data_IF_909632237278
#
_entry.id   IF_909632237278
#
_cell.length_a   1.000
_cell.length_b   1.000
_cell.length_c   1.000
_cell.angle_alpha   90.00
_cell.angle_beta   90.00
_cell.angle_gamma   90.00
#
_symmetry.space_group_name_H-M   'P 1'
#
loop_
_entity.id
_entity.type
_entity.pdbx_description
1 polymer ?
#
# COMPACT_ATOMS: atom_id res chain seq x y z
N UNK A 1 -51.94 17.94 14.28
CA UNK A 1 -50.63 18.69 13.21
C UNK A 1 -49.38 17.72 13.14
N UNK A 2 -49.54 16.38 12.01
CA UNK A 2 -48.37 15.68 11.79
C UNK A 2 -47.66 16.24 11.06
N UNK A 3 -46.26 16.97 12.04
CA UNK A 3 -45.25 16.93 10.84
C UNK A 3 -44.46 15.66 10.64
N UNK A 4 -44.40 16.24 9.33
CA UNK A 4 -43.61 14.86 8.09
C UNK A 4 -41.86 14.34 8.87
N UNK A 5 -42.17 12.83 9.05
CA UNK A 5 -40.71 12.66 9.78
C UNK A 5 -39.48 13.38 9.11
N UNK A 6 -38.89 14.24 10.35
CA UNK A 6 -37.61 14.73 9.66
C UNK A 6 -36.26 13.50 9.26
N UNK A 7 -35.93 13.63 8.60
CA UNK A 7 -34.95 12.31 7.82
C UNK A 7 -33.76 12.73 8.42
N UNK A 8 -33.12 11.89 8.59
CA UNK A 8 -31.86 11.37 9.26
C UNK A 8 -30.52 12.77 8.96
N UNK A 9 -30.69 12.32 8.09
CA UNK A 9 -29.92 13.36 6.71
C UNK A 9 -30.45 14.93 7.07
N UNK A 10 -31.60 15.55 7.46
CA UNK A 10 -32.38 16.98 7.79
C UNK A 10 -31.90 17.21 8.56
N UNK A 11 -32.14 16.25 9.46
CA UNK A 11 -31.89 16.90 11.44
C UNK A 11 -30.43 17.10 11.60
N UNK A 12 -29.22 16.28 10.80
CA UNK A 12 -28.02 16.20 10.71
C UNK A 12 -27.74 17.88 10.37
N UNK A 13 -28.19 17.66 8.93
CA UNK A 13 -27.83 19.67 8.81
C UNK A 13 -28.50 20.60 8.93
N UNK A 14 -29.32 20.38 10.00
CA UNK A 14 -29.98 21.40 10.34
C UNK A 14 -29.95 21.66 11.85
N UNK A 15 -29.32 20.58 12.64
CA UNK A 15 -28.53 20.95 14.46
C UNK A 15 -27.45 21.70 14.18
N UNK A 16 -27.19 22.57 14.92
CA UNK A 16 -26.33 24.42 14.50
C UNK A 16 -24.82 22.80 15.08
N UNK A 17 -24.90 22.47 15.86
CA UNK A 17 -23.41 21.58 15.63
C UNK A 17 -23.35 20.70 14.39
N UNK A 18 -24.17 19.74 14.28
CA UNK A 18 -24.19 18.85 13.37
C UNK A 18 -23.88 19.30 11.84
N UNK A 19 -24.51 20.61 11.23
CA UNK A 19 -24.55 21.54 10.51
C UNK A 19 -22.95 22.21 10.22
N UNK A 20 -22.60 22.81 11.26
CA UNK A 20 -21.43 23.29 11.41
C UNK A 20 -20.50 22.09 11.03
N UNK A 21 -20.59 21.01 11.38
CA UNK A 21 -19.63 19.73 11.62
C UNK A 21 -19.98 19.18 9.92
N UNK A 22 -20.69 19.45 9.47
CA UNK A 22 -20.91 18.77 8.14
C UNK A 22 -20.56 20.25 7.03
N UNK A 23 -20.82 21.41 7.21
CA UNK A 23 -20.22 22.56 6.54
C UNK A 23 -18.79 22.45 6.81
N UNK A 24 -18.35 22.34 7.81
CA UNK A 24 -16.67 22.10 7.82
C UNK A 24 -16.37 20.56 7.14
N UNK A 25 -16.56 19.47 7.09
CA UNK A 25 -15.95 18.22 6.04
C UNK A 25 -16.68 18.63 4.95
N UNK A 26 -17.60 19.65 4.42
CA UNK A 26 -18.04 20.13 3.04
C UNK A 26 -17.26 21.56 2.51
N UNK A 27 -16.14 21.61 3.70
CA UNK A 27 -15.57 22.86 3.43
C UNK A 27 -14.28 22.04 2.93
N UNK A 28 -14.05 21.32 3.65
CA UNK A 28 -12.75 20.61 3.62
C UNK A 28 -12.75 19.45 2.72
N UNK A 29 -13.56 18.75 2.24
CA UNK A 29 -13.54 18.31 0.25
C UNK A 29 -13.34 19.45 -0.10
N UNK A 30 -12.18 18.92 -1.11
CA UNK A 30 -12.38 20.18 -2.54
C UNK A 30 -13.29 20.39 -3.18
N UNK A 31 -13.95 21.46 -2.98
CA UNK A 31 -15.16 21.87 -3.56
C UNK A 31 -14.83 21.24 -4.98
N UNK A 32 -16.02 20.54 -5.05
CA UNK A 32 -16.49 19.87 -6.37
C UNK A 32 -17.07 20.89 -7.31
N UNK A 33 -16.62 21.65 -7.40
CA UNK A 33 -16.98 23.08 -8.58
C UNK A 33 -16.49 24.39 -8.06
N UNK A 34 -15.26 24.47 -8.79
CA UNK A 34 -15.53 26.51 -8.98
C UNK A 34 -15.00 27.21 -8.14
N UNK A 35 -13.14 27.31 -7.43
CA UNK A 35 -12.96 28.48 -8.09
C UNK A 35 -10.94 27.72 -8.05
N UNK A 36 -10.10 28.57 -8.99
CA UNK A 36 -9.07 28.38 -9.40
C UNK A 36 -7.88 27.55 -8.06
N UNK A 37 -7.51 26.91 -8.76
CA UNK A 37 -5.68 26.50 -7.75
C UNK A 37 -5.83 25.36 -6.99
N UNK A 38 -6.80 24.43 -7.02
CA UNK A 38 -6.84 22.95 -6.69
C UNK A 38 -7.42 22.31 -7.79
N UNK A 39 -7.00 20.92 -8.52
CA UNK A 39 -7.46 20.37 -9.65
C UNK A 39 -8.66 19.41 -8.48
N UNK A 40 -10.08 19.60 -8.77
CA UNK A 40 -10.83 18.38 -8.21
C UNK A 40 -10.13 17.39 -9.26
N UNK A 41 -10.31 16.31 -9.04
CA UNK A 41 -10.49 15.20 -9.95
C UNK A 41 -11.24 14.94 -11.07
N UNK A 42 -10.53 15.01 -12.18
CA UNK A 42 -10.72 15.22 -13.64
C UNK A 42 -12.43 13.82 -13.70
N UNK A 43 -12.07 12.89 -12.88
CA UNK A 43 -13.26 11.65 -13.20
C UNK A 43 -13.34 12.10 -11.72
N UNK A 44 -14.83 11.05 -11.12
CA UNK A 44 -15.35 10.19 -10.16
C UNK A 44 -14.69 9.17 -9.82
N UNK A 45 -13.86 9.19 -9.26
CA UNK A 45 -12.76 8.00 -8.57
C UNK A 45 -13.78 6.50 -8.12
N UNK A 46 -13.56 5.35 -9.21
CA UNK A 46 -14.75 4.23 -8.96
C UNK A 46 -13.82 3.50 -7.78
N UNK A 47 -12.30 3.23 -7.81
CA UNK A 47 -11.78 2.46 -6.21
C UNK A 47 -12.03 3.60 -5.82
N UNK A 48 -12.28 2.84 -4.12
CA UNK A 48 -12.07 3.80 -3.22
C UNK A 48 -10.81 3.27 -2.23
N UNK A 49 -10.45 2.44 -2.45
CA UNK A 49 -9.27 1.38 -1.76
C UNK A 49 -8.20 0.65 -2.60
N UNK A 50 -7.17 0.91 -2.61
CA UNK A 50 -6.04 0.31 -3.07
C UNK A 50 -5.20 -0.67 -2.45
N UNK A 51 -4.97 -1.83 -2.43
CA UNK A 51 -4.44 -2.76 -1.67
C UNK A 51 -3.04 -3.60 -3.00
N UNK A 52 -2.07 -3.44 -2.42
CA UNK A 52 -0.94 -3.84 -3.45
C UNK A 52 -0.44 -5.20 -2.69
N UNK A 53 0.05 -6.10 -2.81
CA UNK A 53 0.69 -7.35 -2.28
C UNK A 53 1.81 -7.72 -3.57
N UNK A 54 2.90 -7.26 -3.19
CA UNK A 54 4.47 -7.64 -4.10
C UNK A 54 5.23 -8.53 -2.88
N UNK A 55 4.80 -9.75 -3.21
CA UNK A 55 5.76 -10.83 -3.00
C UNK A 55 6.93 -11.03 -3.62
N UNK A 56 8.06 -10.47 -3.05
CA UNK A 56 9.43 -11.02 -3.43
C UNK A 56 9.95 -12.05 -3.60
N UNK A 57 10.30 -12.85 -4.71
CA UNK A 57 10.43 -14.41 -4.39
C UNK A 57 9.05 -14.68 -4.55
N UNK A 58 8.13 -14.82 -5.08
CA UNK A 58 6.80 -15.21 -4.81
C UNK A 58 7.11 -16.67 -5.78
N UNK A 59 6.03 -17.34 -5.33
CA UNK A 59 5.93 -18.51 -6.38
C UNK A 59 5.60 -18.06 -8.20
N UNK A 60 6.47 -19.58 -9.06
CA UNK A 60 6.08 -18.73 -10.58
C UNK A 60 4.59 -18.85 -11.02
N UNK A 61 4.72 -17.13 -11.84
CA UNK A 61 3.18 -17.40 -12.53
C UNK A 61 3.22 -18.35 -13.19
N UNK A 62 3.11 -18.81 -14.10
CA UNK A 62 3.51 -20.22 -14.96
C UNK A 62 2.75 -21.23 -14.30
N UNK A 63 3.23 -21.57 -13.35
CA UNK A 63 3.24 -22.35 -12.50
C UNK A 63 1.93 -22.32 -11.33
N UNK A 64 1.38 -21.16 -11.91
CA UNK A 64 0.29 -20.52 -10.49
C UNK A 64 -1.02 -20.26 -11.82
N UNK A 65 -0.68 -19.42 -12.16
CA UNK A 65 -2.19 -18.49 -13.16
C UNK A 65 -2.07 -18.47 -14.65
N UNK A 66 -0.81 -19.31 -15.36
CA UNK A 66 -0.40 -19.43 -16.48
C UNK A 66 -0.13 -20.08 -17.25
N UNK A 67 -0.93 -21.28 -17.44
CA UNK A 67 -0.70 -22.42 -18.45
C UNK A 67 -0.12 -22.71 -19.66
N UNK A 68 0.52 -23.13 -19.81
CA UNK A 68 1.43 -23.18 -20.83
C UNK A 68 1.26 -24.27 -21.63
N UNK A 69 0.90 -24.37 -22.81
CA UNK A 69 0.73 -25.78 -23.43
C UNK A 69 2.02 -26.29 -24.21
N UNK A 70 2.66 -25.30 -24.82
CA UNK A 70 4.18 -25.74 -25.56
C UNK A 70 4.91 -26.23 -24.64
N UNK A 71 5.01 -25.44 -22.98
CA UNK A 71 5.83 -26.12 -22.01
C UNK A 71 5.61 -27.53 -21.73
N UNK A 72 4.46 -28.25 -21.91
CA UNK A 72 3.93 -29.45 -21.93
C UNK A 72 4.85 -30.48 -22.44
N UNK A 73 4.61 -29.76 -24.14
CA UNK A 73 4.82 -30.40 -25.70
C UNK A 73 6.83 -30.96 -24.83
N UNK A 74 7.54 -29.42 -25.37
CA UNK A 74 8.65 -29.31 -24.80
C UNK A 74 9.18 -30.03 -24.06
N UNK A 75 8.78 -30.20 -22.76
CA UNK A 75 9.33 -30.82 -21.38
C UNK A 75 10.25 -31.63 -21.79
N UNK A 76 11.48 -31.41 -20.97
CA UNK A 76 12.97 -32.06 -21.27
C UNK A 76 13.82 -31.79 -22.27
N UNK A 77 13.41 -30.94 -23.24
CA UNK A 77 13.88 -31.02 -24.80
C UNK A 77 15.27 -29.29 -24.07
N UNK A 78 16.09 -28.92 -25.07
CA UNK A 78 16.80 -28.05 -24.47
C UNK A 78 16.27 -26.65 -24.94
N UNK A 79 16.51 -25.79 -23.72
CA UNK A 79 15.70 -24.26 -23.95
C UNK A 79 16.22 -23.79 -25.39
N UNK A 80 15.30 -23.26 -26.13
CA UNK A 80 15.87 -22.52 -27.37
C UNK A 80 14.34 -21.20 -27.48
N UNK A 81 15.33 -20.00 -27.04
CA UNK A 81 14.32 -18.81 -27.04
C UNK A 81 14.31 -18.10 -28.34
N UNK A 82 15.23 -18.28 -29.03
CA UNK A 82 15.24 -17.88 -30.39
C UNK A 82 16.25 -16.52 -30.45
N UNK A 83 16.71 -16.42 -29.13
CA UNK A 83 17.50 -15.13 -28.61
C UNK A 83 18.29 -14.85 -27.72
N UNK A 84 19.24 -14.30 -27.20
CA UNK A 84 20.01 -14.78 -26.08
C UNK A 84 19.11 -14.08 -25.06
N UNK A 85 19.25 -14.88 -24.25
CA UNK A 85 18.82 -14.49 -22.99
C UNK A 85 19.79 -14.83 -21.80
N UNK A 86 20.14 -13.25 -21.04
CA UNK A 86 21.15 -13.74 -20.01
C UNK A 86 20.49 -14.37 -18.64
N UNK A 87 21.27 -15.55 -18.08
CA UNK A 87 21.19 -16.12 -17.15
C UNK A 87 21.84 -15.91 -16.28
N UNK A 88 21.18 -15.39 -14.93
CA UNK A 88 22.02 -15.06 -13.53
C UNK A 88 22.72 -16.52 -12.94
N UNK A 89 22.69 -17.01 -12.96
CA UNK A 89 23.15 -18.60 -12.56
C UNK A 89 22.75 -19.73 -13.80
N UNK A 90 24.12 -20.63 -13.82
CA UNK A 90 23.84 -22.26 -14.02
C UNK A 90 23.40 -21.93 -15.43
N UNK A 91 23.39 -21.03 -16.32
CA UNK A 91 22.91 -21.03 -17.74
C UNK A 91 21.53 -21.46 -18.18
N UNK A 92 20.67 -21.49 -19.06
CA UNK A 92 19.01 -22.25 -19.16
C UNK A 92 19.37 -24.09 -19.14
N UNK A 93 18.55 -24.48 -18.43
CA UNK A 93 17.76 -25.73 -17.85
C UNK A 93 16.77 -25.82 -19.08
N UNK A 94 16.82 -27.48 -19.70
CA UNK A 94 15.70 -27.73 -20.81
C UNK A 94 14.33 -26.93 -20.47
N UNK A 95 13.39 -27.13 -21.41
CA UNK A 95 12.14 -26.59 -21.30
C UNK A 95 11.57 -27.39 -20.00
N UNK A 96 11.01 -26.84 -18.98
CA UNK A 96 10.35 -27.45 -18.07
C UNK A 96 8.65 -27.13 -18.25
N UNK A 97 8.11 -28.63 -18.02
CA UNK A 97 6.56 -28.05 -17.83
C UNK A 97 6.03 -28.28 -16.41
N UNK A 98 5.05 -27.06 -16.18
CA UNK A 98 4.59 -27.07 -14.75
C UNK A 98 4.51 -28.40 -13.94
N UNK A 99 5.01 -28.55 -12.90
CA UNK A 99 5.31 -29.39 -11.60
C UNK A 99 3.60 -29.70 -11.02
N UNK A 100 2.59 -28.59 -11.23
CA UNK A 100 1.17 -28.90 -10.88
C UNK A 100 0.06 -29.32 -11.91
N UNK A 101 -0.93 -29.43 -11.66
CA UNK A 101 -1.72 -29.72 -12.38
C UNK A 101 -2.58 -28.26 -12.62
N UNK A 102 -3.57 -28.67 -13.85
CA UNK A 102 -4.18 -27.26 -14.21
C UNK A 102 -5.45 -27.68 -14.42
N UNK A 103 -6.83 -26.79 -13.88
CA UNK A 103 -7.84 -27.50 -14.26
C UNK A 103 -9.25 -26.43 -14.43
N UNK A 104 -9.94 -25.91 -14.48
CA UNK A 104 -10.67 -24.93 -15.31
C UNK A 104 -12.00 -24.85 -13.96
N UNK A 105 -11.87 -23.16 -13.58
CA UNK A 105 -12.46 -22.41 -12.60
C UNK A 105 -12.97 -21.62 -13.16
N UNK A 106 -14.72 -21.60 -12.78
CA UNK A 106 -15.13 -20.24 -12.87
C UNK A 106 -16.18 -20.58 -14.45
N UNK A 107 -16.84 -19.57 -14.23
CA UNK A 107 -17.49 -19.22 -15.92
C UNK A 107 -16.89 -18.60 -16.56
N UNK A 108 -15.49 -17.97 -16.38
CA UNK A 108 -14.33 -17.83 -17.48
C UNK A 108 -13.72 -18.40 -18.02
N UNK A 109 -14.15 -19.81 -16.92
CA UNK A 109 -12.84 -21.25 -17.23
C UNK A 109 -11.37 -21.26 -17.17
N UNK A 110 -11.10 -20.08 -16.36
CA UNK A 110 -9.33 -20.08 -16.22
C UNK A 110 -8.86 -21.10 -15.61
N UNK A 111 -7.69 -21.25 -16.41
CA UNK A 111 -6.85 -22.63 -15.98
C UNK A 111 -6.06 -22.06 -14.79
N UNK A 112 -6.42 -22.60 -13.61
CA UNK A 112 -5.15 -22.55 -12.32
C UNK A 112 -5.11 -23.61 -12.06
N UNK A 113 -3.76 -23.62 -11.50
CA UNK A 113 -2.65 -25.06 -11.38
C UNK A 113 -3.66 -25.01 -9.57
N UNK A 114 -3.28 -26.66 -9.38
CA UNK A 114 -3.98 -27.08 -7.93
C UNK A 114 -3.47 -26.50 -6.54
N UNK A 115 -2.25 -25.68 -6.58
CA UNK A 115 -1.76 -24.85 -5.26
C UNK A 115 -2.55 -23.59 -5.31
N UNK A 116 -3.40 -22.98 -6.53
CA UNK A 116 -3.81 -21.80 -6.53
C UNK A 116 -5.53 -22.01 -6.70
N UNK A 117 -5.89 -23.65 -6.42
CA UNK A 117 -7.18 -24.15 -6.91
C UNK A 117 -8.24 -23.20 -5.66
N UNK A 118 -8.15 -22.68 -4.55
CA UNK A 118 -9.22 -22.40 -3.65
C UNK A 118 -9.42 -20.88 -4.28
N UNK A 119 -8.74 -20.30 -5.13
CA UNK A 119 -8.91 -19.14 -5.39
C UNK A 119 -10.02 -19.00 -6.68
N UNK A 120 -10.33 -20.47 -7.22
CA UNK A 120 -11.49 -20.74 -8.47
C UNK A 120 -12.80 -20.35 -7.95
N UNK A 121 -13.15 -19.99 -6.37
CA UNK A 121 -14.63 -19.54 -6.15
C UNK A 121 -14.43 -17.95 -6.54
N UNK A 122 -13.56 -17.51 -6.38
CA UNK A 122 -13.89 -15.79 -6.80
C UNK A 122 -12.64 -15.67 -8.20
N UNK A 123 -12.60 -16.79 -9.35
CA UNK A 123 -12.01 -16.54 -10.36
C UNK A 123 -12.49 -15.28 -11.16
N UNK A 124 -13.52 -15.55 -11.33
CA UNK A 124 -14.38 -14.75 -12.28
C UNK A 124 -14.49 -13.24 -11.99
N UNK A 125 -14.44 -12.76 -10.84
CA UNK A 125 -14.18 -11.52 -9.88
C UNK A 125 -12.36 -11.33 -10.09
N UNK A 126 -11.50 -11.82 -10.63
CA UNK A 126 -9.85 -12.11 -10.77
C UNK A 126 -9.68 -11.64 -12.42
N UNK A 127 -8.98 -10.20 -12.65
CA UNK A 127 -8.72 -9.99 -13.97
C UNK A 127 -6.99 -10.13 -14.50
N UNK A 128 -6.78 -10.78 -15.17
CA UNK A 128 -5.60 -11.13 -15.51
C UNK A 128 -4.90 -10.83 -16.30
N UNK A 129 -3.71 -10.45 -16.25
CA UNK A 129 -2.66 -9.24 -16.94
C UNK A 129 -1.78 -9.88 -17.52
N UNK A 130 -1.69 -10.79 -18.69
CA UNK A 130 -0.53 -11.82 -18.84
C UNK A 130 0.50 -11.14 -20.19
N UNK A 131 0.07 -9.88 -20.61
CA UNK A 131 1.10 -9.12 -21.34
C UNK A 131 2.35 -8.24 -21.04
N UNK A 132 2.09 -8.17 -19.60
CA UNK A 132 3.63 -7.23 -18.94
C UNK A 132 4.74 -7.71 -19.15
N UNK A 133 5.45 -6.75 -20.14
CA UNK A 133 7.08 -7.45 -20.20
C UNK A 133 7.84 -6.39 -19.07
N UNK A 134 8.88 -7.23 -18.91
CA UNK A 134 9.91 -6.45 -18.11
C UNK A 134 11.18 -6.33 -18.39
N UNK A 135 12.19 -5.09 -18.49
CA UNK A 135 12.89 -4.53 -19.20
C UNK A 135 14.15 -4.77 -18.67
N UNK A 136 14.38 -5.69 -17.76
CA UNK A 136 15.75 -6.30 -16.53
C UNK A 136 15.60 -7.24 -16.26
N UNK A 137 16.72 -8.49 -16.18
CA UNK A 137 16.62 -9.75 -14.99
C UNK A 137 17.43 -9.31 -13.74
N UNK A 138 17.33 -7.76 -13.52
CA UNK A 138 18.05 -7.36 -12.22
C UNK A 138 17.20 -7.10 -11.22
N UNK A 139 17.33 -7.70 -10.21
CA UNK A 139 16.47 -7.93 -9.28
C UNK A 139 16.19 -6.15 -8.77
N UNK A 140 17.12 -5.31 -8.29
CA UNK A 140 16.95 -4.00 -7.86
C UNK A 140 16.34 -2.99 -8.92
N UNK A 141 16.71 -3.48 -9.97
CA UNK A 141 16.02 -2.52 -11.23
C UNK A 141 14.46 -2.99 -11.57
N UNK A 142 14.44 -4.29 -11.76
CA UNK A 142 12.86 -4.91 -11.72
C UNK A 142 11.86 -4.69 -10.77
N UNK A 143 12.30 -4.13 -9.12
CA UNK A 143 11.50 -3.81 -7.96
C UNK A 143 11.38 -2.50 -8.23
N UNK A 144 12.03 -1.73 -8.78
CA UNK A 144 11.50 -0.56 -9.30
C UNK A 144 10.78 0.07 -10.33
N UNK A 145 11.11 -0.58 -11.50
CA UNK A 145 9.88 -0.80 -12.68
C UNK A 145 9.02 -1.30 -12.38
N UNK A 146 8.72 -2.44 -11.03
CA UNK A 146 7.30 -2.58 -10.63
C UNK A 146 7.18 -1.94 -10.08
N UNK A 147 7.43 -1.02 -9.34
CA UNK A 147 6.95 -0.25 -8.10
C UNK A 147 6.85 1.63 -8.65
N UNK A 148 7.20 1.80 -9.43
CA UNK A 148 7.51 3.62 -10.27
C UNK A 148 6.98 3.02 -11.69
N UNK A 149 7.54 2.07 -12.63
CA UNK A 149 7.42 1.82 -13.64
C UNK A 149 8.75 2.62 -14.87
N UNK A 150 9.63 2.52 -13.85
CA UNK A 150 11.06 2.93 -13.78
C UNK A 150 11.87 2.33 -13.81
N UNK A 151 13.16 1.72 -14.73
CA UNK A 151 14.51 0.96 -13.65
C UNK A 151 15.21 1.80 -13.05
N UNK A 152 15.35 3.13 -13.08
CA UNK A 152 15.86 4.35 -12.33
C UNK A 152 15.19 4.45 -11.03
N UNK A 153 15.91 5.31 -9.74
CA UNK A 153 15.24 5.87 -8.71
C UNK A 153 15.18 7.63 -9.37
N UNK A 154 13.80 7.84 -8.64
CA UNK A 154 13.44 9.45 -8.57
C UNK A 154 12.51 9.45 -9.33
N UNK A 155 11.47 8.11 -9.16
CA UNK A 155 10.42 8.63 -9.93
C UNK A 155 8.79 8.00 -8.34
N UNK A 156 7.95 8.37 -8.50
CA UNK A 156 6.77 8.00 -7.41
C UNK A 156 6.62 6.73 -7.72
N UNK A 157 6.23 6.03 -6.46
CA UNK A 157 5.54 4.88 -6.33
C UNK A 157 4.40 4.80 -6.64
N UNK A 158 3.94 4.00 -7.26
CA UNK A 158 2.08 3.48 -7.47
C UNK A 158 1.31 3.58 -6.52
N UNK A 159 2.13 3.32 -5.13
CA UNK A 159 0.94 3.87 -3.84
C UNK A 159 0.70 5.51 -3.73
N UNK A 160 2.05 5.84 -4.23
CA UNK A 160 2.31 7.21 -3.71
C UNK A 160 1.42 8.35 -5.13
N UNK A 161 1.13 7.89 -6.35
CA UNK A 161 0.66 8.26 -7.37
C UNK A 161 -1.03 7.90 -7.01
N UNK A 162 -1.72 6.62 -6.56
CA UNK A 162 -3.16 6.53 -6.06
C UNK A 162 -3.13 7.50 -5.05
N UNK A 163 -2.31 7.63 -3.95
CA UNK A 163 -2.30 8.88 -2.92
C UNK A 163 -3.13 9.55 -3.23
N UNK A 164 -2.15 10.49 -4.54
CA UNK A 164 -2.55 11.80 -4.90
C UNK A 164 -3.05 12.16 -5.56
N UNK A 165 -3.71 10.69 -6.30
CA UNK A 165 -5.40 10.91 -7.28
C UNK A 165 -6.38 11.10 -6.43
N UNK A 166 -6.43 9.60 -5.40
CA UNK A 166 -7.86 9.80 -4.38
C UNK A 166 -7.44 10.55 -3.48
N UNK A 167 -6.76 11.07 -2.99
CA UNK A 167 -6.60 11.65 -2.12
C UNK A 167 -6.50 10.75 -0.74
N UNK A 168 -7.22 11.42 0.49
CA UNK A 168 -7.40 10.80 1.63
C UNK A 168 -8.71 11.34 2.59
N UNK A 169 -9.35 9.83 2.78
CA UNK A 169 -10.37 10.16 3.15
C UNK A 169 -10.28 10.40 4.87
N UNK A 170 -9.05 10.47 5.64
CA UNK A 170 -8.57 10.77 7.06
C UNK A 170 -7.34 11.50 7.03
N UNK A 171 -7.37 13.03 7.97
CA UNK A 171 -6.88 13.65 8.07
C UNK A 171 -5.46 13.25 9.19
N UNK A 172 -5.86 12.08 9.89
CA UNK A 172 -4.91 12.15 10.66
C UNK A 172 -4.27 10.63 11.20
N UNK A 173 -4.46 9.86 10.08
CA UNK A 173 -3.46 8.68 9.38
C UNK A 173 -3.00 8.25 8.10
N UNK A 174 -1.73 8.28 7.66
CA UNK A 174 -1.39 8.07 6.72
C UNK A 174 -2.37 7.66 5.14
N UNK A 175 -2.21 8.37 4.15
CA UNK A 175 -3.05 7.88 3.15
C UNK A 175 -2.60 6.48 2.34
N UNK A 176 -1.33 6.50 2.27
CA UNK A 176 -0.03 5.39 1.88
C UNK A 176 0.72 4.67 3.02
N UNK A 177 -0.42 3.36 3.53
CA UNK A 177 0.68 2.35 4.38
C UNK A 177 1.51 1.39 3.39
N UNK A 178 2.43 1.36 4.55
CA UNK A 178 3.59 0.25 3.63
C UNK A 178 3.50 -0.67 4.22
N UNK A 179 3.45 -2.35 4.62
CA UNK A 179 3.45 -3.42 5.19
C UNK A 179 4.40 -3.92 4.96
N UNK A 180 5.73 -3.84 5.31
CA UNK A 180 7.05 -5.17 5.06
C UNK A 180 7.26 -5.98 5.65
N UNK A 181 7.91 -7.11 5.01
CA UNK A 181 7.69 -8.41 5.48
C UNK A 181 8.80 -7.93 6.92
N UNK A 182 8.51 -8.54 7.64
CA UNK A 182 9.24 -8.59 8.82
C UNK A 182 10.95 -9.24 9.10
N UNK A 183 11.22 -10.20 7.99
CA UNK A 183 12.45 -10.22 7.72
C UNK A 183 13.39 -9.47 6.89
N UNK A 184 12.95 -8.35 6.66
CA UNK A 184 13.68 -7.17 5.63
C UNK A 184 12.59 -7.08 4.50
N UNK A 185 13.09 -5.72 3.81
CA UNK A 185 13.01 -5.55 2.53
C UNK A 185 13.06 -6.15 1.23
N UNK A 186 12.20 -5.91 0.04
CA UNK A 186 12.56 -6.15 -1.02
C UNK A 186 13.79 -5.14 -1.14
N UNK A 187 14.68 -5.41 -2.60
CA UNK A 187 15.62 -4.47 -3.21
C UNK A 187 15.18 -3.32 -3.53
N UNK A 188 16.42 -2.33 -2.62
CA UNK A 188 16.32 -0.76 -2.42
C UNK A 188 15.20 -0.23 -1.72
N UNK A 189 14.60 -1.13 -0.98
CA UNK A 189 13.92 -0.78 0.32
C UNK A 189 12.75 0.04 0.21
N UNK A 190 12.76 1.52 0.93
CA UNK A 190 11.79 2.53 1.06
C UNK A 190 11.88 3.01 -0.09
N UNK A 191 13.34 3.03 -0.85
CA UNK A 191 13.21 3.85 -2.36
C UNK A 191 12.19 3.20 -3.07
N UNK A 192 11.13 1.86 -3.09
CA UNK A 192 10.06 1.79 -3.96
C UNK A 192 9.08 2.62 -3.91
N UNK A 193 8.89 3.11 -2.59
CA UNK A 193 7.54 3.50 -2.07
C UNK A 193 7.68 5.27 -1.86
N UNK A 194 8.87 5.94 -2.11
CA UNK A 194 9.06 7.29 -2.32
C UNK A 194 7.49 8.41 -2.95
N UNK A 195 7.64 9.50 -2.53
CA UNK A 195 6.89 10.34 -3.38
C UNK A 195 7.49 10.75 -4.31
N UNK A 196 8.76 10.69 -4.16
CA UNK A 196 9.84 11.74 -5.53
C UNK A 196 9.60 12.89 -5.74
N UNK A 197 8.85 13.25 -6.92
CA UNK A 197 8.25 14.89 -7.25
C UNK A 197 7.19 14.99 -6.68
N UNK A 198 6.29 14.18 -6.13
CA UNK A 198 4.71 14.41 -5.79
C UNK A 198 5.16 15.08 -4.12
N UNK A 199 3.88 15.80 -3.90
CA UNK A 199 3.89 15.94 -2.96
C UNK A 199 4.47 15.19 -1.90
N UNK A 200 4.70 15.99 -0.32
CA UNK A 200 5.57 14.81 0.61
C UNK A 200 4.55 14.49 1.62
N UNK A 201 2.93 14.32 1.37
CA UNK A 201 1.91 13.92 1.76
C UNK A 201 2.33 12.78 1.46
N UNK A 202 1.97 12.56 -0.01
CA UNK A 202 1.85 10.81 -0.66
C UNK A 202 3.04 9.80 0.25
N UNK A 203 4.23 10.42 0.47
CA UNK A 203 5.09 9.27 0.61
C UNK A 203 4.47 8.26 1.32
N UNK A 204 5.24 7.59 1.10
CA UNK A 204 4.57 5.74 1.77
C UNK A 204 4.88 5.43 3.04
N UNK A 205 4.30 5.59 4.49
CA UNK A 205 4.67 4.87 5.65
C UNK A 205 4.81 3.60 6.26
N UNK A 206 5.63 3.89 6.14
CA UNK A 206 6.16 2.16 6.91
C UNK A 206 5.25 1.92 8.32
N UNK A 207 4.58 0.79 8.29
CA UNK A 207 4.51 0.11 9.64
C UNK A 207 4.35 -1.42 9.96
N UNK A 208 5.03 -1.40 10.92
CA UNK A 208 5.37 -2.99 11.37
C UNK A 208 4.65 -2.97 12.70
N UNK A 209 3.08 -3.83 12.23
CA UNK A 209 2.27 -4.00 13.11
C UNK A 209 2.47 -4.79 14.44
N UNK A 210 3.67 -5.83 14.02
CA UNK A 210 3.62 -7.06 15.11
C UNK A 210 4.97 -6.26 16.36
N UNK A 211 5.22 -5.39 15.88
CA UNK A 211 6.76 -4.49 16.79
C UNK A 211 5.84 -3.52 18.28
N UNK A 212 6.64 -3.64 19.20
CA UNK A 212 5.84 -2.71 20.23
C UNK A 212 5.75 -1.53 19.93
N UNK A 213 6.93 -0.59 19.30
CA UNK A 213 6.34 0.68 18.39
C UNK A 213 6.40 0.66 16.83
N UNK A 214 4.79 0.58 16.34
CA UNK A 214 4.81 0.18 15.28
C UNK A 214 5.17 0.75 13.90
N UNK A 215 5.47 2.70 14.06
CA UNK A 215 6.31 2.95 13.69
C UNK A 215 7.56 4.01 14.01
N UNK A 216 8.29 3.84 13.10
CA UNK A 216 9.85 4.09 13.33
C UNK A 216 9.81 5.93 13.88
N UNK A 217 10.21 5.90 14.99
CA UNK A 217 10.79 7.69 15.21
C UNK A 217 9.06 8.36 15.24
N UNK A 218 8.37 7.36 16.18
CA UNK A 218 7.17 7.69 17.18
C UNK A 218 7.03 8.72 18.13
N UNK A 219 8.30 8.09 19.12
CA UNK A 219 8.63 8.73 20.31
C UNK A 219 9.63 9.32 20.29
N UNK A 220 10.11 10.09 21.59
CA UNK A 220 11.03 11.05 21.56
C UNK A 220 12.35 9.89 22.25
N UNK A 221 13.31 9.44 21.69
CA UNK A 221 14.36 8.48 22.33
C UNK A 221 15.48 9.37 22.86
N UNK A 222 15.22 9.89 24.32
CA UNK A 222 16.35 10.71 24.87
C UNK A 222 15.46 10.73 26.17
N UNK A 223 16.50 10.72 27.21
CA UNK A 223 16.68 10.99 29.24
C UNK A 223 16.07 12.05 29.59
N UNK A 224 16.41 12.78 28.77
CA UNK A 224 16.35 14.23 28.72
C UNK A 224 15.19 15.08 27.93
N UNK A 225 14.43 14.41 27.19
CA UNK A 225 12.98 15.02 26.73
C UNK A 225 11.78 14.97 27.68
N UNK A 226 11.51 15.74 28.29
CA UNK A 226 9.72 15.90 28.92
C UNK A 226 8.73 15.93 27.66
N UNK A 227 7.49 15.64 28.42
CA UNK A 227 6.30 16.27 27.45
C UNK A 227 5.95 17.80 27.29
N UNK A 228 6.40 18.48 28.21
CA UNK A 228 6.85 20.27 28.10
C UNK A 228 7.89 20.33 27.32
N UNK A 229 9.31 20.15 27.33
CA UNK A 229 10.33 20.12 26.26
C UNK A 229 10.22 19.82 24.99
N UNK A 230 9.17 18.52 24.59
CA UNK A 230 8.63 18.30 23.46
C UNK A 230 7.61 19.10 23.01
N UNK A 231 6.86 19.47 23.91
CA UNK A 231 5.54 20.75 22.57
C UNK A 231 6.04 21.76 22.53
N UNK A 232 7.25 22.42 23.60
CA UNK A 232 7.77 23.41 22.84
C UNK A 232 8.92 23.44 22.16
N UNK A 233 9.35 22.09 21.67
CA UNK A 233 10.61 21.97 20.33
C UNK A 233 9.29 22.01 19.27
N UNK A 234 7.76 21.42 19.21
CA UNK A 234 7.28 21.44 17.82
C UNK A 234 6.69 22.80 17.98
N UNK A 235 5.94 23.71 18.91
CA UNK A 235 6.09 25.20 19.07
C UNK A 235 6.70 25.94 17.93
N UNK A 236 8.11 25.66 18.09
CA UNK A 236 9.35 26.06 18.05
C UNK A 236 9.17 26.30 16.36
N UNK A 237 9.79 24.65 16.29
CA UNK A 237 9.59 24.43 14.69
C UNK A 237 8.53 24.68 13.75
N UNK A 238 7.35 24.46 14.52
CA UNK A 238 6.15 25.65 14.08
C UNK A 238 6.10 26.96 13.30
N UNK A 239 6.84 27.78 14.82
CA UNK A 239 6.76 29.20 14.33
C UNK A 239 7.97 29.08 13.40
N UNK A 240 8.81 28.68 13.12
CA UNK A 240 10.32 28.83 12.08
C UNK A 240 9.67 28.28 10.84
N UNK A 241 8.75 27.51 10.62
CA UNK A 241 8.44 27.07 9.38
C UNK A 241 7.02 28.04 8.93
N UNK A 242 6.24 29.14 9.75
CA UNK A 242 5.58 29.67 9.43
C UNK A 242 6.29 30.90 9.29
N UNK A 243 7.57 31.18 9.53
CA UNK A 243 8.03 32.33 9.25
C UNK A 243 8.74 32.09 8.18
N UNK A 244 9.03 30.62 7.73
CA UNK A 244 9.84 30.19 6.55
C UNK A 244 9.09 30.36 5.34
N UNK A 245 8.08 30.19 5.52
CA UNK A 245 6.96 30.02 4.40
C UNK A 245 6.30 31.73 4.73
N UNK A 246 6.20 33.27 5.23
CA UNK A 246 6.19 33.99 4.84
C UNK A 246 6.70 34.88 3.99
N UNK A 247 7.89 34.24 3.77
CA UNK A 247 9.40 34.86 2.71
C UNK A 247 9.16 33.91 1.60
N UNK A 248 8.00 32.84 1.71
CA UNK A 248 8.26 31.93 0.60
C UNK A 248 7.02 31.64 -0.22
N UNK A 249 5.89 32.48 0.06
CA UNK A 249 4.49 32.01 -0.47
C UNK A 249 4.34 31.61 -1.80
N UNK A 250 5.18 31.36 -2.26
CA UNK A 250 4.59 30.95 -3.95
C UNK A 250 5.51 29.44 -3.89
N UNK A 251 6.01 29.03 -2.89
CA UNK A 251 7.12 27.52 -3.22
C UNK A 251 6.05 26.12 -2.15
N UNK A 252 5.33 25.69 -3.20
CA UNK A 252 4.27 24.36 -2.57
C UNK A 252 5.05 23.16 -1.98
N UNK A 253 6.40 23.03 -2.18
CA UNK A 253 7.73 22.01 -1.36
C UNK A 253 7.34 22.50 0.40
N UNK A 254 7.06 23.80 0.63
CA UNK A 254 7.48 24.29 1.89
C UNK A 254 6.00 24.30 2.78
N UNK A 255 4.74 24.00 2.19
CA UNK A 255 3.60 23.72 2.29
C UNK A 255 3.53 22.24 2.95
N UNK A 256 4.01 21.78 1.69
CA UNK A 256 4.24 20.11 1.80
C UNK A 256 4.79 19.30 3.16
N UNK A 257 5.96 20.09 3.52
CA UNK A 257 6.94 19.65 4.25
C UNK A 257 6.08 20.05 5.88
N UNK A 258 5.70 21.09 6.02
CA UNK A 258 4.69 21.85 6.92
C UNK A 258 3.66 20.50 7.92
N UNK A 259 2.91 19.84 6.56
CA UNK A 259 1.57 19.04 6.40
C UNK A 259 2.58 17.78 6.94
N UNK A 260 3.34 17.51 6.26
CA UNK A 260 4.22 15.75 7.14
C UNK A 260 4.17 16.16 7.83
N UNK A 261 5.13 17.26 9.01
CA UNK A 261 4.85 17.20 10.23
C UNK A 261 4.19 17.17 10.89
N UNK A 262 2.77 17.74 10.96
CA UNK A 262 1.75 18.21 11.39
C UNK A 262 1.08 16.11 11.10
N UNK A 263 1.26 15.74 10.36
CA UNK A 263 0.85 14.60 10.21
C UNK A 263 1.78 13.65 11.19
N UNK A 264 2.77 13.82 11.21
CA UNK A 264 3.17 13.36 12.39
C UNK A 264 3.02 12.91 13.87
N UNK A 265 2.94 14.15 13.70
CA UNK A 265 2.24 14.77 15.76
C UNK A 265 0.75 14.73 15.62
N UNK A 266 -0.23 14.33 14.73
CA UNK A 266 -0.89 13.83 14.44
C UNK A 266 -0.89 12.26 15.01
N UNK A 267 -0.35 11.44 13.77
CA UNK A 267 0.24 10.27 13.90
C UNK A 267 0.18 9.74 15.59
N UNK A 268 1.43 10.59 16.60
CA UNK A 268 1.44 9.77 17.73
C UNK A 268 0.49 10.47 18.29
N UNK A 269 -0.29 11.24 17.78
CA UNK A 269 -1.81 10.77 19.00
C UNK A 269 -2.61 9.36 18.72
N UNK A 270 -2.88 9.30 16.93
CA UNK A 270 -4.13 8.45 17.03
C UNK A 270 -3.50 7.21 16.28
N UNK A 271 -2.10 6.64 16.26
CA UNK A 271 -1.97 5.82 16.22
C UNK A 271 -1.64 4.55 17.15
N UNK A 272 -1.88 5.20 18.34
CA UNK A 272 -1.97 3.76 19.26
C UNK A 272 -3.15 3.26 19.58
N UNK A 273 -4.23 4.15 18.97
CA UNK A 273 -5.65 3.36 18.71
C UNK A 273 -5.55 2.57 18.37
N UNK A 274 -5.56 3.12 16.62
CA UNK A 274 -5.41 2.16 15.20
C UNK A 274 -4.82 1.07 15.10
N UNK A 275 -3.47 0.68 15.87
CA UNK A 275 -2.53 -0.05 15.79
C UNK A 275 -2.66 -0.89 16.90
N UNK A 276 -3.37 -1.14 18.13
CA UNK A 276 -3.85 -1.86 19.15
C UNK A 276 -4.70 -3.03 18.45
N UNK A 277 -3.99 -4.23 18.08
CA UNK A 277 -4.81 -5.51 18.10
C UNK A 277 -5.24 -5.75 19.26
N UNK A 278 -4.68 -5.59 20.60
CA UNK A 278 -4.90 -6.52 21.67
C UNK A 278 -6.19 -5.93 21.96
N UNK A 279 -6.89 -4.95 21.16
CA UNK A 279 -8.43 -4.27 21.61
C UNK A 279 -9.64 -5.20 20.81
N UNK A 280 -8.51 -6.35 20.00
CA UNK A 280 -9.76 -6.75 18.59
C UNK A 280 -10.14 -8.21 19.04
N UNK A 281 -11.52 -8.27 19.26
CA UNK A 281 -12.53 -9.53 19.35
C UNK A 281 -11.27 -10.96 19.15
N UNK A 282 -11.43 -11.86 19.88
CA UNK A 282 -11.14 -13.23 19.31
C UNK A 282 -11.35 -13.76 17.98
N UNK A 283 -12.56 -13.84 17.91
CA UNK A 283 -13.05 -13.81 16.21
C UNK A 283 -12.52 -13.13 15.04
N UNK A 284 -12.21 -11.71 15.43
CA UNK A 284 -11.44 -11.15 14.44
C UNK A 284 -9.98 -11.34 14.51
N UNK A 285 -9.32 -11.65 15.50
CA UNK A 285 -7.85 -12.13 15.26
C UNK A 285 -7.61 -13.15 14.86
N UNK A 286 -8.57 -14.20 14.53
CA UNK A 286 -9.01 -15.65 14.10
C UNK A 286 -8.98 -15.56 12.35
N UNK A 287 -9.60 -13.83 11.95
CA UNK A 287 -9.85 -13.90 10.98
C UNK A 287 -8.77 -13.46 10.41
N UNK A 288 -7.72 -13.02 10.81
CA UNK A 288 -6.21 -12.10 10.69
C UNK A 288 -5.56 -13.34 10.50
N UNK A 289 -6.06 -14.66 10.75
CA UNK A 289 -4.78 -15.51 11.19
C UNK A 289 -3.98 -15.35 12.09
N UNK A 290 -4.54 -14.90 12.95
CA UNK A 290 -3.20 -14.24 13.95
C UNK A 290 -3.06 -15.00 15.59
N UNK A 291 -3.96 -15.81 15.84
CA UNK A 291 -4.59 -17.26 16.62
C UNK A 291 -3.30 -17.81 17.34
N UNK A 292 -1.99 -18.05 16.28
CA UNK A 292 -0.78 -18.31 16.55
C UNK A 292 0.54 -17.72 16.39
N UNK A 293 0.59 -16.95 17.20
CA UNK A 293 2.06 -15.80 17.21
C UNK A 293 3.10 -16.26 16.78
N UNK A 294 3.18 -17.61 17.13
CA UNK A 294 4.45 -18.27 17.20
C UNK A 294 4.38 -19.58 16.77
N UNK A 295 5.17 -19.83 15.77
CA UNK A 295 6.25 -20.69 14.67
C UNK A 295 7.45 -20.22 14.74
N UNK A 296 8.30 -20.40 15.48
CA UNK A 296 9.46 -20.88 15.01
C UNK A 296 9.05 -21.79 13.58
N UNK A 297 9.68 -20.93 12.43
CA UNK A 297 9.20 -22.20 11.33
C UNK A 297 10.39 -23.47 11.25
N UNK A 298 10.68 -24.46 11.19
CA UNK A 298 11.87 -25.22 11.11
C UNK A 298 12.47 -24.39 9.96
N UNK A 299 13.66 -25.07 9.43
CA UNK A 299 14.15 -24.58 8.10
C UNK A 299 13.85 -25.80 7.01
N UNK A 300 13.19 -26.24 7.75
CA UNK A 300 12.51 -27.23 6.59
C UNK A 300 11.03 -27.06 6.27
N UNK A 301 10.76 -27.20 5.30
CA UNK A 301 9.39 -26.62 4.78
C UNK A 301 8.49 -28.20 5.69
N UNK A 302 7.18 -27.79 6.19
CA UNK A 302 6.57 -28.30 6.94
C UNK A 302 5.01 -28.82 6.52
N UNK A 303 4.26 -29.59 6.96
CA UNK A 303 2.65 -29.49 6.81
C UNK A 303 2.02 -28.55 7.49
N UNK A 304 2.67 -27.96 9.04
CA UNK A 304 1.85 -27.27 9.75
C UNK A 304 2.17 -25.21 8.50
N UNK A 305 3.05 -25.38 7.91
CA UNK A 305 3.21 -24.19 6.85
C UNK A 305 2.17 -24.61 5.68
N UNK A 306 1.57 -25.40 5.10
CA UNK A 306 0.45 -25.80 4.58
C UNK A 306 -0.83 -25.82 4.95
N UNK A 307 -1.02 -26.06 6.22
CA UNK A 307 -2.68 -25.84 6.76
C UNK A 307 -3.22 -24.38 6.89
#
# INVERSE_FOLDING_TARGET
MNLPPISRRSFVSQSTMGGLALASMLSREPLHAGSGLSPGLHHPPRAKRVIQLFMAGAASHIDMFDHKPELIKRHGEKSDFGEYVEAFQNGLGPWMKSPFEFKRHGGCGKLLSEIVEPLGEVVDDISFVHNMVGKTGVHSQATYLQATGFQLPGFPGAGSWVSYALGSENEDLPAFVVLPDHRGFASNGPKNWGSAFLPTHTQGTTIFPQRANPIEDLYPQADFVTKESHGDGIDLVNRLNRMHLEKRRLDPRLDSRIRSYELAARLQLSATDALDLSKEPKHIMKMYGLENPKKEYPKEINPEEET
#
